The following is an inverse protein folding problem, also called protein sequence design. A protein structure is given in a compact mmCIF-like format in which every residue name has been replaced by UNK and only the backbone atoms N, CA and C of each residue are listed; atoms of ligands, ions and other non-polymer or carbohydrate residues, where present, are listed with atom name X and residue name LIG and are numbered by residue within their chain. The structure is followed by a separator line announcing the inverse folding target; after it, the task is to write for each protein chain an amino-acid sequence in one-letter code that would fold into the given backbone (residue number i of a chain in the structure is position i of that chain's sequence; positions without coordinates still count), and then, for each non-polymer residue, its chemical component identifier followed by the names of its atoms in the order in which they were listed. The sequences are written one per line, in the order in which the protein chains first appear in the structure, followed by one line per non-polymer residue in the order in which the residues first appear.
data_IF_900367398586
#
_entry.id   IF_900367398586
#
_cell.length_a   1.000
_cell.length_b   1.000
_cell.length_c   1.000
_cell.angle_alpha   90.00
_cell.angle_beta   90.00
_cell.angle_gamma   90.00
#
_symmetry.space_group_name_H-M   'P 1'
#
loop_
_entity.id
_entity.type
_entity.pdbx_description
1 polymer ?
#
# COMPACT_ATOMS: atom_id res chain seq x y z
N UNK A 1 4.54 -22.07 18.12
CA UNK A 1 3.28 -22.73 19.07
C UNK A 1 2.18 -22.69 17.86
N UNK A 2 1.33 -21.72 16.99
CA UNK A 2 0.51 -21.53 16.21
C UNK A 2 0.84 -22.31 14.91
N UNK A 3 1.78 -22.41 14.59
CA UNK A 3 2.42 -23.36 13.35
C UNK A 3 2.00 -24.38 13.57
N UNK A 4 1.80 -25.34 15.10
CA UNK A 4 1.62 -26.33 15.39
C UNK A 4 -0.03 -27.10 15.59
N UNK A 5 -0.58 -26.28 16.07
CA UNK A 5 -2.05 -26.42 15.94
C UNK A 5 -3.06 -26.30 14.98
N UNK A 6 -2.32 -25.92 13.79
CA UNK A 6 -3.11 -26.59 12.13
C UNK A 6 -3.39 -27.72 11.59
N UNK A 7 -2.94 -28.88 12.35
CA UNK A 7 -2.95 -30.26 12.27
C UNK A 7 -4.45 -31.21 11.89
N UNK A 8 -5.47 -30.12 11.89
CA UNK A 8 -6.69 -30.98 12.20
C UNK A 8 -7.83 -29.52 11.89
N UNK A 9 -7.83 -28.70 11.30
CA UNK A 9 -8.69 -27.46 11.33
C UNK A 9 -8.70 -27.18 9.62
N UNK A 10 -9.64 -26.45 9.58
CA UNK A 10 -9.42 -25.29 8.63
C UNK A 10 -8.23 -24.21 8.63
N UNK A 11 -7.26 -24.46 7.56
CA UNK A 11 -5.94 -23.79 7.40
C UNK A 11 -5.98 -22.39 7.58
N UNK A 12 -5.90 -21.51 8.50
CA UNK A 12 -6.16 -20.37 8.65
C UNK A 12 -5.09 -19.49 7.89
N UNK A 13 -5.96 -18.64 6.72
CA UNK A 13 -4.74 -18.15 6.06
C UNK A 13 -3.72 -17.32 6.27
N UNK A 14 -2.70 -17.01 5.65
CA UNK A 14 -1.51 -15.80 6.26
C UNK A 14 -1.92 -14.68 6.91
N UNK A 15 -2.97 -14.24 5.81
CA UNK A 15 -3.89 -13.00 6.39
C UNK A 15 -4.31 -13.09 7.82
N UNK A 16 -5.25 -13.93 7.84
CA UNK A 16 -5.72 -14.15 9.54
C UNK A 16 -4.22 -14.50 10.37
N UNK A 17 -3.49 -14.84 10.16
CA UNK A 17 -2.20 -15.37 11.22
C UNK A 17 -1.68 -13.75 11.09
N UNK A 18 -1.24 -13.28 10.38
CA UNK A 18 -0.79 -11.76 10.25
C UNK A 18 -1.77 -10.63 11.16
N UNK A 19 -2.86 -10.86 10.85
CA UNK A 19 -4.34 -10.49 11.60
C UNK A 19 -4.27 -10.59 13.09
N UNK A 20 -4.16 -11.95 13.62
CA UNK A 20 -3.87 -11.67 14.80
C UNK A 20 -2.77 -11.85 15.52
N UNK A 21 -1.64 -11.55 14.91
CA UNK A 21 -0.47 -10.86 15.08
C UNK A 21 -0.37 -9.00 15.54
N UNK A 22 -1.02 -9.06 14.83
CA UNK A 22 -1.66 -6.81 14.53
C UNK A 22 -2.70 -6.83 16.14
N UNK A 23 -3.47 -7.95 16.03
CA UNK A 23 -4.86 -7.53 17.12
C UNK A 23 -4.19 -7.75 18.33
N UNK A 24 -3.33 -8.60 19.06
CA UNK A 24 -2.19 -9.22 19.89
C UNK A 24 -1.15 -8.34 20.31
N UNK A 25 -0.84 -6.85 19.17
CA UNK A 25 0.03 -5.57 19.35
C UNK A 25 -0.45 -4.52 19.23
N UNK A 26 -1.51 -4.40 18.70
CA UNK A 26 -2.07 -3.42 18.70
C UNK A 26 -2.94 -2.38 20.17
N UNK A 27 -2.78 -1.13 20.05
CA UNK A 27 -4.05 -0.97 21.40
C UNK A 27 -5.22 -0.27 21.08
N UNK A 28 -5.59 -0.16 19.72
CA UNK A 28 -6.90 -0.17 19.44
C UNK A 28 -7.63 -1.01 18.55
N UNK A 29 -8.62 -1.36 17.94
CA UNK A 29 -9.18 -2.60 17.42
C UNK A 29 -9.08 -2.31 16.21
N UNK A 30 -7.46 -2.54 15.50
CA UNK A 30 -7.09 -2.63 14.06
C UNK A 30 -7.95 -3.46 13.17
N UNK A 31 -8.57 -4.13 14.11
CA UNK A 31 -9.32 -5.55 12.78
C UNK A 31 -10.42 -4.85 12.16
N UNK A 32 -11.26 -4.59 13.02
CA UNK A 32 -12.31 -3.46 12.98
C UNK A 32 -12.13 -2.33 11.84
N UNK A 33 -11.37 -1.29 12.28
CA UNK A 33 -10.89 -0.54 11.29
C UNK A 33 -10.28 -1.14 10.36
N UNK A 34 -9.44 -1.89 10.06
CA UNK A 34 -9.15 -2.55 9.08
C UNK A 34 -10.29 -2.92 7.73
N UNK A 35 -11.28 -3.39 8.53
CA UNK A 35 -12.56 -4.00 7.93
C UNK A 35 -13.53 -2.83 6.96
N UNK A 36 -13.30 -1.89 7.78
CA UNK A 36 -14.12 -0.63 7.68
C UNK A 36 -13.19 0.23 6.15
N UNK A 37 -12.25 0.23 6.34
CA UNK A 37 -11.07 0.61 4.88
C UNK A 37 -11.17 -0.91 3.67
N UNK A 38 -11.78 -1.75 3.93
CA UNK A 38 -11.12 -3.04 3.05
C UNK A 38 -12.64 -2.66 2.63
N UNK A 39 -13.82 -2.60 2.81
CA UNK A 39 -15.18 -2.39 2.95
C UNK A 39 -15.54 -1.18 1.96
N UNK A 40 -15.05 0.09 1.90
CA UNK A 40 -14.87 1.05 1.63
C UNK A 40 -14.02 1.17 0.23
N UNK A 41 -13.46 0.72 -0.07
CA UNK A 41 -12.66 0.36 -1.17
C UNK A 41 -13.09 -0.51 -2.14
N UNK A 42 -13.80 -1.56 -1.23
CA UNK A 42 -14.67 -2.95 -2.14
C UNK A 42 -15.96 -1.73 -2.52
N UNK A 43 -16.65 -0.62 -2.09
CA UNK A 43 -17.49 -0.24 -2.29
C UNK A 43 -17.58 1.25 -3.70
N UNK A 44 -16.06 1.65 -3.23
CA UNK A 44 -15.93 2.66 -4.85
C UNK A 44 -15.06 1.48 -5.70
N UNK A 45 -15.53 0.18 -5.67
CA UNK A 45 -14.94 -0.72 -6.92
C UNK A 45 -13.28 -0.94 -6.64
N UNK A 46 -12.48 -0.67 -5.70
CA UNK A 46 -11.23 -1.20 -5.31
C UNK A 46 -11.07 -2.14 -4.63
N UNK A 47 -11.90 -3.29 -4.70
CA UNK A 47 -11.68 -4.76 -3.81
C UNK A 47 -10.65 -5.40 -4.08
N UNK A 48 -9.52 -4.52 -4.78
CA UNK A 48 -8.35 -5.74 -5.21
C UNK A 48 -7.38 -4.78 -4.42
N UNK A 49 -7.59 -3.81 -3.48
CA UNK A 49 -6.99 -3.18 -2.55
C UNK A 49 -7.67 -3.87 -0.73
N UNK A 50 -7.26 -5.02 -0.72
CA UNK A 50 -7.86 -6.09 0.11
C UNK A 50 -7.14 -5.63 1.75
N UNK A 51 -6.86 -6.56 2.59
CA UNK A 51 -6.12 -6.46 4.09
C UNK A 51 -4.47 -7.04 3.91
N UNK A 52 -4.39 -8.03 2.63
CA UNK A 52 -3.10 -7.93 2.18
C UNK A 52 -2.33 -6.52 2.16
N UNK A 53 -3.00 -6.23 0.79
CA UNK A 53 -2.67 -5.28 0.18
C UNK A 53 -2.25 -3.83 1.25
N UNK A 54 -3.29 -3.41 2.05
CA UNK A 54 -3.17 -2.73 2.91
C UNK A 54 -1.84 -2.89 3.98
N UNK A 55 -1.74 -3.84 4.43
CA UNK A 55 -0.70 -4.62 5.09
C UNK A 55 0.68 -4.54 4.39
N UNK A 56 0.75 -4.48 3.09
CA UNK A 56 1.89 -4.73 2.54
C UNK A 56 2.24 -3.24 2.15
N UNK A 57 1.45 -2.71 1.78
CA UNK A 57 1.34 -0.69 1.98
C UNK A 57 1.77 -0.40 2.75
N UNK A 58 1.07 -0.74 4.05
CA UNK A 58 1.77 -0.15 5.84
C UNK A 58 3.53 0.02 6.03
N UNK A 59 4.18 -1.59 5.69
CA UNK A 59 5.36 -1.65 5.73
C UNK A 59 6.14 -0.80 4.54
N UNK A 60 5.37 -0.80 3.35
CA UNK A 60 6.31 0.25 2.38
C UNK A 60 6.45 1.74 3.17
N UNK A 61 5.14 2.00 3.20
CA UNK A 61 5.09 3.50 3.37
C UNK A 61 6.09 4.03 4.71
N UNK A 62 6.29 2.92 6.09
CA UNK A 62 7.41 3.34 7.31
C UNK A 62 8.83 3.22 6.74
N UNK A 63 8.80 2.24 5.65
CA UNK A 63 10.32 2.07 4.90
C UNK A 63 10.90 0.79 5.42
N UNK A 64 9.95 -0.34 6.24
CA UNK A 64 10.67 -0.95 6.48
C UNK A 64 10.56 -2.28 5.28
N UNK A 65 11.25 -3.18 5.16
CA UNK A 65 10.81 -4.62 4.02
C UNK A 65 9.43 -4.88 4.04
N UNK A 66 9.21 -4.90 2.78
CA UNK A 66 7.85 -5.14 2.53
C UNK A 66 7.86 -6.49 1.96
N UNK A 67 8.34 -7.81 1.61
CA UNK A 67 8.50 -8.35 1.76
C UNK A 67 7.79 -9.17 2.46
N UNK A 68 6.10 -9.76 1.53
CA UNK A 68 5.03 -10.19 2.87
C UNK A 68 5.46 -11.52 4.11
N UNK A 69 5.97 -11.18 4.78
CA UNK A 69 6.40 -12.45 5.43
C UNK A 69 6.06 -12.13 6.95
N UNK A 70 6.07 -13.45 7.99
CA UNK A 70 5.92 -13.05 9.37
C UNK A 70 6.92 -12.31 9.94
N UNK A 71 8.40 -12.16 9.63
CA UNK A 71 9.59 -11.94 10.12
C UNK A 71 9.48 -9.84 10.02
N UNK A 72 9.09 -9.69 8.77
CA UNK A 72 8.54 -7.82 8.75
C UNK A 72 7.20 -7.52 9.41
N UNK A 73 6.88 -8.40 10.38
CA UNK A 73 5.80 -8.19 11.13
C UNK A 73 6.10 -8.32 12.59
N UNK A 74 7.50 -7.94 13.12
CA UNK A 74 7.91 -7.96 14.12
C UNK A 74 7.67 -6.49 14.99
N UNK A 75 7.59 -6.88 16.57
CA UNK A 75 7.24 -5.55 17.18
C UNK A 75 7.24 -4.11 16.82
N UNK A 76 8.63 -4.10 16.70
CA UNK A 76 9.36 -2.84 16.19
C UNK A 76 8.37 -2.12 14.49
N UNK A 77 8.22 -3.11 14.03
CA UNK A 77 7.68 -2.63 12.53
C UNK A 77 6.12 -2.65 13.02
N UNK A 78 5.39 -3.51 13.85
CA UNK A 78 3.86 -3.27 14.11
C UNK A 78 3.72 -2.35 15.30
N UNK A 79 4.61 -1.96 16.50
CA UNK A 79 4.83 -0.41 16.60
C UNK A 79 5.05 0.51 15.66
N UNK A 80 5.52 0.65 14.64
CA UNK A 80 5.65 1.84 13.78
C UNK A 80 4.50 1.88 13.24
N UNK A 81 4.02 1.12 12.27
CA UNK A 81 2.22 1.31 11.90
C UNK A 81 1.39 1.68 12.37
N UNK A 82 1.21 1.38 14.03
CA UNK A 82 0.04 1.62 14.88
C UNK A 82 0.23 3.23 15.09
N UNK A 83 1.78 3.66 15.40
CA UNK A 83 1.92 5.10 15.61
C UNK A 83 1.92 5.97 14.41
N UNK A 84 1.71 5.14 13.03
CA UNK A 84 1.72 6.17 11.85
C UNK A 84 0.33 5.78 11.43
N UNK A 85 -0.51 5.39 11.85
CA UNK A 85 -1.80 4.55 11.35
C UNK A 85 -2.78 5.24 10.55
N UNK A 86 -2.58 6.18 11.18
CA UNK A 86 -3.87 7.86 10.26
C UNK A 86 -2.90 8.08 9.14
N UNK A 87 -1.86 8.50 9.61
CA UNK A 87 -1.40 9.06 8.69
C UNK A 87 -1.18 7.50 7.14
N UNK A 88 -1.27 6.64 7.84
CA UNK A 88 -0.86 5.35 6.47
C UNK A 88 -2.34 5.34 5.69
N UNK A 89 -3.48 4.99 6.57
CA UNK A 89 -5.24 4.91 6.03
C UNK A 89 -5.32 6.68 5.25
N UNK A 90 -4.88 7.70 5.51
CA UNK A 90 -4.87 8.78 4.85
C UNK A 90 -4.18 9.07 3.32
N UNK A 91 -3.14 8.53 4.06
CA UNK A 91 -2.13 8.60 2.00
C UNK A 91 -3.06 7.06 1.82
N UNK A 92 -3.34 6.10 2.22
CA UNK A 92 -4.09 5.38 0.93
C UNK A 92 -5.73 5.85 0.43
N UNK A 93 -6.06 5.88 1.25
CA UNK A 93 -7.30 6.82 0.73
C UNK A 93 -7.44 7.69 -0.07
N UNK A 94 -6.34 8.74 -0.23
CA UNK A 94 -6.29 9.68 -1.01
C UNK A 94 -5.64 9.50 -1.97
N UNK A 95 -4.94 8.37 -1.84
CA UNK A 95 -4.10 8.03 -3.42
C UNK A 95 -5.48 7.08 -4.78
N UNK A 96 -6.41 5.92 -3.53
CA UNK A 96 -7.85 5.82 -4.39
C UNK A 96 -8.29 7.15 -4.90
N UNK A 97 -8.91 8.16 -3.68
CA UNK A 97 -9.54 8.51 -4.56
C UNK A 97 -8.64 10.14 -5.63
N UNK A 98 -7.57 10.26 -5.91
CA UNK A 98 -6.76 10.04 -7.03
C UNK A 98 -6.31 8.99 -8.51
N UNK A 99 -6.54 7.86 -8.19
CA UNK A 99 -6.75 7.14 -8.76
C UNK A 99 -8.36 7.19 -9.60
N UNK A 100 -9.64 7.43 -8.45
CA UNK A 100 -10.74 7.60 -8.99
C UNK A 100 -10.67 8.43 -9.80
N UNK A 101 -10.38 9.77 -9.03
CA UNK A 101 -10.43 11.49 -10.54
C UNK A 101 -9.95 10.69 -11.70
N UNK A 102 -9.25 9.73 -11.96
CA UNK A 102 -8.82 9.84 -13.28
C UNK A 102 -9.17 8.69 -14.25
N UNK A 103 -10.91 8.06 -13.50
CA UNK A 103 -11.58 7.11 -14.33
C UNK A 103 -11.40 5.88 -14.01
N UNK A 104 -10.53 5.11 -13.04
CA UNK A 104 -10.12 4.24 -12.77
C UNK A 104 -10.88 3.66 -11.45
N UNK A 105 -11.47 3.06 -11.92
CA UNK A 105 -12.83 2.42 -11.31
C UNK A 105 -12.79 0.79 -10.88
N UNK A 106 -12.52 0.23 -10.27
CA UNK A 106 -12.43 -1.32 -9.68
C UNK A 106 -11.76 -2.10 -10.77
N UNK A 107 -10.81 -1.71 -11.65
CA UNK A 107 -9.94 -2.74 -12.73
C UNK A 107 -8.77 -2.42 -13.29
N UNK A 108 -7.90 -2.26 -11.89
CA UNK A 108 -6.37 -1.90 -12.09
C UNK A 108 -5.89 -3.31 -12.05
N UNK A 109 -4.88 -3.40 -13.29
CA UNK A 109 -4.02 -4.39 -13.24
C UNK A 109 -3.46 -4.67 -11.94
N UNK A 110 -3.20 -4.34 -11.05
CA UNK A 110 -1.80 -4.20 -9.36
C UNK A 110 -2.78 -2.93 -8.89
N UNK A 111 -2.96 -3.61 -7.19
CA UNK A 111 -3.11 -2.28 -6.25
C UNK A 111 -2.33 -1.66 -6.04
N UNK A 112 -0.77 -2.13 -6.05
CA UNK A 112 0.32 -1.56 -5.87
C UNK A 112 0.55 -0.09 -6.82
N UNK A 113 -0.27 -0.03 -7.70
CA UNK A 113 -0.31 1.70 -8.46
C UNK A 113 -0.94 2.65 -7.32
N UNK A 114 -1.94 2.32 -6.81
CA UNK A 114 -2.26 2.72 -5.31
C UNK A 114 -1.00 2.79 -4.56
N UNK A 115 -0.41 1.86 -3.81
CA UNK A 115 0.81 2.10 -3.10
C UNK A 115 1.96 3.00 -3.41
N UNK A 116 2.18 2.99 -4.87
CA UNK A 116 3.07 4.08 -4.79
C UNK A 116 2.94 5.57 -4.97
N UNK A 117 1.16 5.29 -5.18
CA UNK A 117 1.00 7.13 -4.91
C UNK A 117 1.01 7.35 -3.66
N UNK A 118 0.23 6.56 -2.91
CA UNK A 118 0.20 6.19 -1.32
C UNK A 118 1.85 6.59 -0.85
N UNK A 119 3.02 6.14 -0.95
CA UNK A 119 4.21 6.60 -0.79
C UNK A 119 4.44 7.87 -0.48
N UNK A 120 4.05 7.89 -1.89
CA UNK A 120 4.88 9.29 -2.74
C UNK A 120 4.10 10.23 -1.45
N UNK A 121 2.53 10.66 -1.16
CA UNK A 121 1.58 11.29 -1.10
C UNK A 121 2.05 11.33 0.74
N UNK A 122 2.43 10.02 1.53
CA UNK A 122 3.08 9.80 3.06
C UNK A 122 4.03 10.98 3.14
N UNK A 123 5.68 10.22 2.16
CA UNK A 123 6.55 10.63 2.39
C UNK A 123 6.69 12.68 2.07
N UNK A 124 5.80 12.64 1.36
CA UNK A 124 5.89 14.63 1.29
C UNK A 124 5.14 14.97 1.69
N UNK A 125 4.25 14.30 3.12
CA UNK A 125 2.98 14.98 3.80
C UNK A 125 2.00 15.81 3.13
N UNK A 126 2.22 14.62 1.89
CA UNK A 126 0.93 16.21 0.71
C UNK A 126 -0.39 15.22 0.98
N UNK A 127 -1.54 16.11 1.41
CA UNK A 127 -2.78 15.52 1.16
C UNK A 127 -3.26 15.80 0.20
N UNK A 128 -4.66 14.71 -0.37
CA UNK A 128 -5.37 15.13 -1.48
C UNK A 128 -5.29 16.87 -2.25
N UNK A 129 -6.13 17.55 -1.37
CA UNK A 129 -6.69 18.74 -1.58
C UNK A 129 -5.30 19.79 -1.57
N UNK A 130 -3.92 19.52 -1.20
CA UNK A 130 -2.88 20.12 -1.69
C UNK A 130 -1.94 19.35 -2.69
N UNK A 131 -2.30 18.64 -3.46
CA UNK A 131 -1.66 18.27 -4.92
C UNK A 131 -1.25 18.84 -6.02
N UNK A 132 -0.29 19.76 -5.97
CA UNK A 132 -0.15 20.39 -7.22
C UNK A 132 -0.26 19.80 -8.27
N UNK A 133 -1.21 20.56 -9.50
CA UNK A 133 -1.25 20.29 -11.38
C UNK A 133 -0.69 19.26 -11.58
N UNK A 134 1.10 19.77 -11.60
CA UNK A 134 2.27 19.03 -11.82
C UNK A 134 2.18 17.50 -11.69
N UNK A 135 1.71 17.61 -10.24
CA UNK A 135 2.37 15.88 -9.61
C UNK A 135 1.27 15.13 -9.86
N UNK A 136 -0.15 15.84 -10.12
CA UNK A 136 -1.26 14.81 -10.45
C UNK A 136 -1.05 14.89 -11.83
N UNK A 137 -0.59 15.25 -12.81
CA UNK A 137 -0.62 14.79 -14.61
C UNK A 137 0.51 13.80 -14.78
N UNK A 138 1.90 14.19 -13.60
CA UNK A 138 2.47 12.89 -13.79
C UNK A 138 1.45 11.33 -13.27
N UNK A 139 1.12 11.64 -12.06
CA UNK A 139 0.59 10.31 -11.12
C UNK A 139 -0.54 10.07 -12.08
N UNK A 140 -0.88 11.03 -13.35
CA UNK A 140 -1.82 10.40 -14.28
C UNK A 140 -1.45 9.48 -15.32
N UNK A 141 -0.18 9.98 -15.85
CA UNK A 141 0.76 9.08 -17.06
C UNK A 141 1.11 8.13 -15.70
N UNK A 142 1.71 8.10 -14.80
CA UNK A 142 2.10 6.84 -14.21
C UNK A 142 1.19 5.85 -13.91
N UNK A 143 0.04 6.13 -13.86
CA UNK A 143 -1.14 5.18 -13.51
C UNK A 143 -1.52 4.55 -14.87
N UNK A 144 -1.39 5.71 -15.91
CA UNK A 144 -2.12 5.14 -17.44
C UNK A 144 -0.42 4.07 -17.90
N UNK A 145 0.62 4.57 -17.81
CA UNK A 145 1.47 3.96 -17.97
C UNK A 145 1.84 2.24 -17.34
N UNK A 146 1.63 2.33 -16.08
CA UNK A 146 1.75 0.69 -15.09
C UNK A 146 0.50 0.17 -15.73
N UNK A 147 -0.64 0.70 -16.08
CA UNK A 147 -1.93 -0.25 -16.23
C UNK A 147 -1.51 -0.80 -17.67
N UNK A 148 -1.01 -0.01 -18.41
CA UNK A 148 -0.88 -0.91 -19.98
C UNK A 148 0.14 -1.48 -19.87
N UNK A 149 0.87 -1.20 -19.49
CA UNK A 149 2.10 -2.30 -19.31
C UNK A 149 2.06 -3.36 -18.68
N UNK A 150 0.84 -3.50 -17.26
CA UNK A 150 0.64 -4.11 -16.27
C UNK A 150 1.80 -4.35 -15.41
N UNK A 151 2.58 -3.15 -15.15
CA UNK A 151 3.92 -3.10 -14.81
C UNK A 151 4.03 -3.84 -13.38
N UNK A 152 3.15 -3.69 -12.55
CA UNK A 152 3.32 -4.53 -11.31
C UNK A 152 2.67 -5.95 -11.16
N UNK A 153 2.42 -6.61 -12.23
CA UNK A 153 2.05 -7.99 -11.83
C UNK A 153 3.63 -8.93 -11.92
N UNK A 154 4.29 -8.78 -12.68
CA UNK A 154 5.87 -9.60 -12.07
C UNK A 154 6.82 -8.68 -11.65
N UNK A 155 7.29 -9.71 -11.41
CA UNK A 155 8.49 -9.07 -10.41
C UNK A 155 8.68 -8.26 -9.66
N UNK A 156 7.38 -8.50 -8.71
CA UNK A 156 6.67 -6.78 -7.76
C UNK A 156 8.01 -6.53 -6.77
N UNK A 157 8.90 -7.56 -6.29
CA UNK A 157 9.85 -7.16 -4.79
C UNK A 157 10.34 -6.31 -5.27
N UNK A 158 11.01 -6.53 -6.64
CA UNK A 158 11.75 -5.69 -7.00
C UNK A 158 11.68 -4.40 -7.63
N UNK A 159 10.61 -4.34 -8.32
CA UNK A 159 10.21 -2.90 -8.91
C UNK A 159 9.81 -2.43 -7.34
N UNK A 160 9.17 -2.53 -6.22
CA UNK A 160 8.57 -2.23 -5.32
C UNK A 160 9.72 -1.11 -4.80
N UNK A 161 11.08 -2.20 -4.40
CA UNK A 161 12.41 -1.91 -4.09
C UNK A 161 13.05 -0.81 -5.22
N UNK A 162 12.62 -0.75 -6.38
CA UNK A 162 12.86 0.31 -7.32
C UNK A 162 12.35 1.23 -7.16
N UNK A 163 11.09 1.35 -7.07
CA UNK A 163 10.33 2.83 -6.78
C UNK A 163 10.62 2.81 -5.18
N UNK A 164 11.22 2.18 -4.16
CA UNK A 164 11.68 3.02 -3.11
C UNK A 164 12.54 4.27 -3.23
N UNK A 165 13.62 3.07 -3.67
CA UNK A 165 14.82 4.20 -4.17
C UNK A 165 14.75 5.09 -5.12
N UNK A 166 13.62 4.62 -6.25
CA UNK A 166 13.35 5.94 -7.16
C UNK A 166 12.97 7.24 -6.35
N UNK A 167 11.87 6.80 -5.44
CA UNK A 167 11.06 7.97 -4.35
C UNK A 167 11.92 8.54 -3.46
N UNK A 168 13.44 8.27 -2.49
CA UNK A 168 14.23 8.80 -1.69
C UNK A 168 14.76 10.11 -2.77
N UNK A 169 15.36 9.77 -3.72
CA UNK A 169 15.84 10.79 -4.25
C UNK A 169 14.87 12.18 -5.18
N UNK A 170 13.89 11.45 -5.12
CA UNK A 170 12.95 12.29 -6.35
C UNK A 170 12.26 13.78 -5.59
N UNK A 171 12.45 14.71 -6.40
CA UNK A 171 11.68 16.14 -5.90
C UNK A 171 10.06 15.89 -5.80
N UNK A 172 9.98 15.86 -7.03
CA UNK A 172 8.34 15.90 -7.20
C UNK A 172 7.71 14.76 -7.55
N UNK A 173 6.65 13.93 -8.21
CA UNK A 173 6.73 12.74 -8.66
C UNK A 173 6.51 13.04 -10.59
N UNK A 174 7.48 14.22 -11.27
CA UNK A 174 7.55 13.64 -12.74
C UNK A 174 9.23 13.33 -12.26
N UNK A 175 10.22 14.06 -11.56
CA UNK A 175 11.19 13.44 -11.44
C UNK A 175 11.14 12.00 -10.82
N UNK A 176 10.16 11.61 -10.15
CA UNK A 176 9.89 10.09 -9.83
C UNK A 176 9.41 9.52 -10.77
N UNK A 177 8.89 9.39 -11.78
CA UNK A 177 8.29 8.63 -13.40
C UNK A 177 9.45 8.56 -14.19
N UNK A 178 10.98 10.05 -14.14
CA UNK A 178 11.52 9.70 -15.62
C UNK A 178 12.89 9.04 -14.13
N UNK A 179 12.32 9.01 -12.99
CA UNK A 179 13.38 7.63 -12.95
C UNK A 179 13.51 6.28 -12.59
N UNK A 180 11.98 5.98 -12.80
CA UNK A 180 11.47 4.77 -12.67
C UNK A 180 11.62 4.27 -13.94
N UNK A 181 11.49 5.01 -14.89
CA UNK A 181 11.78 4.63 -16.78
C UNK A 181 12.99 4.54 -17.11
N UNK A 182 14.13 4.50 -16.37
CA UNK A 182 15.39 4.55 -16.66
C UNK A 182 16.07 2.96 -15.56
N UNK A 183 14.96 2.17 -14.72
CA UNK A 183 15.56 0.99 -14.41
C UNK A 183 14.67 -0.16 -14.44
#
# INVERSE_FOLDING_TARGET
IFIRVNSGGTKLSYSDLLMSILTANFSSDIRGEMNVYVDKFRTTGFGCFGRDQILKTSLLLIGANHIFNLRNFNKTNIHSIEQNWDKIVSAITDAVRIVEDFGYSGQLASGYIISIIALYLYRKGIAYGKLKATDRDAMFKFVRTAQITSYFTTSLDRKLNNALEGMESATDFADFNDRMAKM
#
